data_IF_168578717425
#
_entry.id   IF_168578717425
#
_cell.length_a   1.000
_cell.length_b   1.000
_cell.length_c   1.000
_cell.angle_alpha   90.00
_cell.angle_beta   90.00
_cell.angle_gamma   90.00
#
_symmetry.space_group_name_H-M   'P 1'
#
loop_
_entity.id
_entity.type
_entity.pdbx_description
1 polymer ?
#
# COMPACT_ATOMS: atom_id res chain seq x y z
N UNK A 1 -5.16 6.98 -15.42
CA UNK A 1 -4.85 5.93 -15.60
C UNK A 1 -4.72 4.98 -13.98
N UNK A 2 -5.57 3.66 -13.84
CA UNK A 2 -5.84 3.27 -12.29
C UNK A 2 -5.22 1.90 -12.47
N UNK A 3 -3.96 1.48 -11.45
CA UNK A 3 -3.91 0.08 -11.00
C UNK A 3 -4.09 -0.26 -9.55
N UNK A 4 -4.55 -1.72 -8.99
CA UNK A 4 -4.64 -2.15 -7.93
C UNK A 4 -4.15 -3.93 -8.18
N UNK A 5 -3.07 -3.76 -7.39
CA UNK A 5 -2.99 -5.60 -7.30
C UNK A 5 -3.03 -5.86 -5.66
N UNK A 6 -3.19 -6.92 -5.36
CA UNK A 6 -2.86 -7.22 -3.75
C UNK A 6 -2.77 -9.34 -4.52
N UNK A 7 -1.46 -9.19 -3.83
CA UNK A 7 -0.46 -10.41 -4.13
C UNK A 7 0.52 -10.98 -2.83
N UNK A 8 0.62 -12.25 -3.17
CA UNK A 8 0.89 -12.73 -2.03
C UNK A 8 3.01 -13.07 -1.87
N UNK A 9 3.03 -13.18 -3.25
CA UNK A 9 4.56 -13.20 -3.81
C UNK A 9 5.63 -11.98 -3.41
N UNK A 10 6.64 -11.62 -2.48
CA UNK A 10 7.51 -10.58 -1.96
C UNK A 10 7.40 -9.82 -3.89
N UNK A 11 8.01 -8.19 -3.49
CA UNK A 11 8.40 -7.68 -4.77
C UNK A 11 9.33 -6.70 -4.08
N UNK A 12 9.93 -6.17 -5.32
CA UNK A 12 10.87 -4.55 -4.98
C UNK A 12 9.70 -3.54 -5.50
N UNK A 13 9.60 -2.66 -4.66
CA UNK A 13 8.52 -1.44 -4.64
C UNK A 13 9.58 -0.85 -6.07
N UNK A 14 10.54 -0.44 -5.99
CA UNK A 14 11.24 0.48 -6.85
C UNK A 14 11.26 -0.08 -8.19
N UNK A 15 11.52 -1.31 -8.03
CA UNK A 15 12.00 -1.81 -9.73
C UNK A 15 10.63 -2.51 -10.13
N UNK A 16 9.05 -2.69 -9.54
CA UNK A 16 8.41 -2.64 -9.92
C UNK A 16 7.27 -1.88 -10.14
N UNK A 17 7.82 -0.23 -9.39
CA UNK A 17 7.28 0.91 -9.97
C UNK A 17 7.79 1.36 -11.32
N UNK A 18 9.31 1.05 -11.54
CA UNK A 18 10.02 1.64 -13.07
C UNK A 18 9.47 0.96 -13.88
N UNK A 19 9.16 -0.91 -13.57
CA UNK A 19 8.28 -1.54 -15.01
C UNK A 19 6.98 -0.91 -15.48
N UNK A 20 6.18 -1.09 -14.30
CA UNK A 20 4.93 -0.23 -14.78
C UNK A 20 5.28 1.23 -15.50
N UNK A 21 5.76 2.04 -14.94
CA UNK A 21 5.77 3.12 -15.97
C UNK A 21 6.52 2.99 -16.83
N UNK A 22 7.46 2.35 -17.09
CA UNK A 22 7.98 1.50 -18.52
C UNK A 22 6.68 1.48 -19.77
N UNK A 23 6.20 -0.02 -19.00
CA UNK A 23 5.01 -0.20 -19.56
C UNK A 23 3.26 0.86 -20.00
N UNK A 24 3.35 1.65 -18.97
CA UNK A 24 2.12 2.61 -19.16
C UNK A 24 3.20 4.48 -18.67
N UNK A 25 3.42 4.62 -19.80
CA UNK A 25 3.78 6.13 -20.25
C UNK A 25 2.95 6.86 -20.34
N UNK A 26 3.75 8.08 -19.06
CA UNK A 26 2.49 8.53 -18.76
C UNK A 26 2.14 10.13 -19.77
N UNK A 27 1.60 10.91 -19.46
CA UNK A 27 1.33 12.28 -19.95
C UNK A 27 2.30 13.21 -20.15
N UNK A 28 2.66 13.95 -20.64
CA UNK A 28 3.97 15.07 -20.39
C UNK A 28 3.37 16.03 -19.60
N UNK A 29 1.68 16.25 -19.48
CA UNK A 29 1.52 16.75 -18.46
C UNK A 29 1.88 16.81 -17.00
N UNK A 30 2.45 15.43 -16.54
CA UNK A 30 2.55 14.87 -15.33
C UNK A 30 3.69 15.22 -15.05
N UNK A 31 3.40 16.53 -14.17
CA UNK A 31 4.79 17.33 -13.28
C UNK A 31 5.33 16.61 -11.79
N UNK A 32 4.47 15.69 -11.57
CA UNK A 32 4.99 15.44 -9.70
C UNK A 32 4.47 13.40 -9.78
N UNK A 33 5.45 13.02 -8.87
CA UNK A 33 5.32 11.97 -8.86
C UNK A 33 5.24 11.74 -6.85
N UNK A 34 4.32 11.27 -6.65
CA UNK A 34 4.61 10.90 -4.92
C UNK A 34 4.48 9.04 -4.83
N UNK A 35 5.41 9.06 -4.19
CA UNK A 35 5.48 7.39 -3.49
C UNK A 35 5.75 7.18 -2.40
N UNK A 36 4.54 6.16 -1.76
CA UNK A 36 5.19 5.79 -0.37
C UNK A 36 5.05 4.19 -0.67
N UNK A 37 6.10 3.71 0.01
CA UNK A 37 6.47 2.67 0.31
C UNK A 37 6.04 2.03 2.24
N UNK A 38 5.48 1.39 2.45
CA UNK A 38 5.55 0.26 3.92
C UNK A 38 6.07 -0.77 3.68
N UNK A 39 6.57 -0.76 5.09
CA UNK A 39 7.61 -1.90 5.04
C UNK A 39 7.32 -2.66 6.44
N UNK A 40 7.55 -3.82 6.87
CA UNK A 40 6.90 -4.63 8.29
C UNK A 40 8.43 -3.89 9.07
N UNK A 41 7.87 -3.42 10.32
CA UNK A 41 8.81 -3.22 11.01
C UNK A 41 8.98 -4.36 12.63
N UNK A 42 10.24 -4.20 13.05
CA UNK A 42 10.56 -5.43 13.82
C UNK A 42 10.01 -5.27 15.43
N UNK A 43 8.56 -4.08 15.57
CA UNK A 43 8.19 -3.80 16.64
C UNK A 43 6.43 -3.09 16.34
N UNK A 44 5.95 -3.43 17.28
CA UNK A 44 4.64 -3.08 17.35
C UNK A 44 3.86 -2.96 18.66
N UNK A 45 2.93 -2.34 19.15
CA UNK A 45 2.27 -1.98 20.27
C UNK A 45 3.33 -2.10 21.57
N UNK A 46 4.31 -1.60 21.69
CA UNK A 46 5.46 -1.98 22.37
C UNK A 46 6.25 -3.33 22.55
N UNK A 47 6.13 -4.46 21.85
CA UNK A 47 6.64 -5.66 21.82
C UNK A 47 7.74 -6.07 20.47
N UNK A 48 8.70 -6.59 20.51
CA UNK A 48 9.60 -6.98 19.32
C UNK A 48 9.08 -8.05 18.46
N UNK A 49 8.45 -8.05 17.23
CA UNK A 49 8.16 -9.42 16.64
C UNK A 49 8.72 -9.44 15.20
N UNK A 50 8.68 -10.84 15.09
CA UNK A 50 9.68 -11.55 14.52
C UNK A 50 9.42 -11.90 12.90
N UNK A 51 7.95 -11.52 12.72
CA UNK A 51 7.25 -12.06 11.77
C UNK A 51 5.61 -11.41 11.70
N UNK A 52 5.22 -11.36 10.54
CA UNK A 52 3.79 -11.49 10.33
C UNK A 52 3.57 -11.91 9.13
N UNK A 53 1.55 -12.63 9.24
CA UNK A 53 0.86 -12.84 8.49
C UNK A 53 -0.47 -11.62 8.36
N UNK A 54 -0.36 -11.45 7.31
CA UNK A 54 -1.30 -10.45 6.48
C UNK A 54 -2.52 -11.20 5.91
N UNK A 55 -3.78 -11.30 6.36
CA UNK A 55 -5.21 -11.70 5.34
C UNK A 55 -5.99 -10.69 4.59
N UNK A 56 -6.56 -11.00 3.81
CA UNK A 56 -7.48 -10.30 3.23
C UNK A 56 -8.64 -10.82 2.72
N UNK A 57 -9.95 -9.91 2.27
CA UNK A 57 -11.18 -10.76 1.85
C UNK A 57 -10.79 -10.96 0.36
N UNK A 58 -10.56 -11.94 -0.50
CA UNK A 58 -10.33 -11.93 -1.66
C UNK A 58 -11.49 -11.80 -2.33
N UNK A 59 -11.12 -10.49 -3.55
CA UNK A 59 -12.44 -10.07 -3.96
C UNK A 59 -12.85 -9.08 -3.88
N UNK A 60 -12.80 -8.61 -2.27
CA UNK A 60 -13.77 -7.44 -1.23
C UNK A 60 -12.87 -6.56 -1.14
N UNK A 61 -11.61 -6.87 -0.88
CA UNK A 61 -10.31 -5.94 -0.63
C UNK A 61 -10.35 -5.42 -1.97
N UNK A 62 -10.05 -6.17 -3.09
CA UNK A 62 -9.41 -5.79 -4.34
C UNK A 62 -10.59 -4.21 -4.82
N UNK A 63 -11.33 -4.64 -4.71
CA UNK A 63 -12.84 -3.61 -5.38
C UNK A 63 -12.58 -2.51 -4.26
N UNK A 64 -12.26 -2.58 -2.68
CA UNK A 64 -12.57 -1.53 -1.83
C UNK A 64 -11.22 -0.70 -2.61
N UNK A 65 -10.09 -1.11 -2.55
CA UNK A 65 -9.39 -0.52 -3.25
C UNK A 65 -9.12 0.23 -4.40
N UNK A 66 -9.33 -0.34 -5.43
CA UNK A 66 -10.22 0.10 -7.00
C UNK A 66 -10.81 0.93 -6.70
N UNK A 67 -12.01 1.01 -6.06
CA UNK A 67 -13.20 2.15 -5.40
C UNK A 67 -12.65 3.28 -4.61
N UNK A 68 -11.46 3.14 -4.17
CA UNK A 68 -10.43 4.26 -3.09
C UNK A 68 -9.90 4.82 -4.50
N UNK A 69 -9.00 3.99 -5.15
CA UNK A 69 -8.30 4.88 -5.95
C UNK A 69 -8.78 5.68 -7.03
N UNK A 70 -10.13 5.18 -7.57
CA UNK A 70 -10.96 5.82 -8.31
C UNK A 70 -11.72 7.03 -7.89
N UNK A 71 -12.07 7.23 -6.40
CA UNK A 71 -12.42 8.43 -5.89
C UNK A 71 -10.90 9.31 -5.49
N UNK A 72 -10.01 8.84 -5.45
CA UNK A 72 -8.91 9.82 -5.19
C UNK A 72 -8.25 10.05 -6.49
N UNK A 73 -8.20 9.80 -7.62
CA UNK A 73 -7.95 10.22 -8.95
C UNK A 73 -8.69 11.31 -9.47
N UNK A 74 -10.23 10.96 -9.30
CA UNK A 74 -11.21 11.72 -9.33
C UNK A 74 -10.98 13.24 -8.87
N UNK A 75 -10.90 13.23 -7.07
CA UNK A 75 -10.57 14.50 -6.28
C UNK A 75 -9.77 14.93 -6.74
N UNK A 76 -8.58 14.46 -6.87
CA UNK A 76 -7.12 15.23 -7.23
C UNK A 76 -6.88 15.55 -8.49
N UNK A 77 -7.79 15.41 -9.25
CA UNK A 77 -7.81 14.81 -11.48
C UNK A 77 -5.87 14.38 -11.35
N UNK A 78 -5.76 12.89 -10.67
CA UNK A 78 -4.62 12.61 -10.98
C UNK A 78 -4.51 11.83 -12.48
N UNK A 79 -2.94 12.20 -12.86
CA UNK A 79 -3.00 11.80 -13.94
C UNK A 79 -2.79 10.17 -13.89
N UNK A 80 -2.28 9.49 -13.13
CA UNK A 80 -2.11 7.91 -12.42
C UNK A 80 -2.39 7.99 -11.24
N UNK A 81 -2.30 6.33 -10.88
CA UNK A 81 -2.60 6.05 -9.63
C UNK A 81 -2.09 4.15 -9.48
N UNK A 82 -1.06 3.83 -8.80
CA UNK A 82 -1.09 2.53 -8.36
C UNK A 82 -0.69 2.27 -7.18
N UNK A 83 -1.97 0.85 -6.85
CA UNK A 83 -1.85 0.74 -5.55
C UNK A 83 -1.40 -1.08 -5.47
N UNK A 84 0.01 -1.57 -4.97
CA UNK A 84 0.53 -2.81 -4.76
C UNK A 84 0.41 -3.20 -3.26
N UNK A 85 -0.22 -4.32 -3.16
CA UNK A 85 -0.52 -4.32 -1.38
C UNK A 85 -0.25 -6.19 -1.51
N UNK A 86 0.67 -6.31 -0.56
CA UNK A 86 0.93 -7.74 -0.32
C UNK A 86 0.45 -8.31 1.07
N UNK A 87 0.08 -9.42 0.84
CA UNK A 87 -0.64 -10.30 1.36
C UNK A 87 -0.03 -11.67 2.35
N UNK A 88 -0.03 -12.77 3.00
CA UNK A 88 0.45 -13.76 3.16
C UNK A 88 1.80 -13.34 4.03
N UNK A 89 2.71 -13.96 4.28
CA UNK A 89 4.10 -14.25 5.09
C UNK A 89 4.86 -12.79 5.14
N UNK A 90 5.23 -12.44 5.96
CA UNK A 90 5.95 -11.02 5.70
C UNK A 90 7.16 -11.22 6.59
N UNK A 91 8.65 -10.34 6.51
CA UNK A 91 9.28 -10.32 7.59
C UNK A 91 9.95 -8.91 7.51
N UNK A 92 10.84 -8.65 8.98
CA UNK A 92 11.07 -7.71 9.25
C UNK A 92 11.82 -6.44 7.81
N UNK A 93 11.64 -5.72 7.72
CA UNK A 93 12.58 -4.70 6.30
C UNK A 93 11.44 -4.71 5.23
N UNK A 94 10.62 -5.92 5.27
CA UNK A 94 10.04 -6.70 3.71
C UNK A 94 8.81 -5.55 3.16
N UNK A 95 8.79 -5.48 1.83
CA UNK A 95 7.87 -4.20 2.00
C UNK A 95 6.48 -4.94 1.58
N UNK A 96 5.51 -4.23 2.23
CA UNK A 96 4.47 -4.86 2.30
C UNK A 96 3.13 -3.79 1.63
N UNK A 97 3.18 -2.89 1.06
CA UNK A 97 2.85 -1.94 0.53
C UNK A 97 3.27 -0.72 -0.33
N UNK A 98 3.05 -0.53 -1.78
CA UNK A 98 3.84 0.38 -3.09
C UNK A 98 2.53 1.49 -3.17
N UNK A 99 1.97 2.45 -3.08
CA UNK A 99 1.30 3.68 -3.64
C UNK A 99 2.32 4.82 -4.23
N UNK A 100 1.77 5.09 -5.79
CA UNK A 100 2.38 5.54 -6.79
C UNK A 100 1.18 6.48 -7.37
N UNK A 101 1.41 8.10 -7.15
CA UNK A 101 0.54 8.58 -7.37
C UNK A 101 1.11 9.91 -8.44
N UNK A 102 0.83 10.24 -9.91
CA UNK A 102 1.07 10.94 -11.01
C UNK A 102 0.22 12.30 -11.28
N UNK A 103 0.50 13.73 -10.80
CA UNK A 103 -0.30 14.44 -11.08
C UNK A 103 0.77 15.54 -11.71
N UNK A 104 -0.01 16.63 -11.94
CA UNK A 104 0.28 18.29 -12.58
C UNK A 104 1.15 18.84 -11.72
N UNK A 105 0.86 18.63 -10.56
CA UNK A 105 1.27 19.81 -9.38
C UNK A 105 1.53 18.61 -8.05
N UNK A 106 2.38 19.24 -7.24
CA UNK A 106 3.25 18.34 -6.18
C UNK A 106 2.34 18.38 -5.34
N UNK A 107 1.73 19.22 -4.97
CA UNK A 107 0.06 19.51 -3.46
C UNK A 107 -0.79 18.09 -3.83
N UNK A 108 -1.13 18.35 -5.41
CA UNK A 108 -2.04 16.86 -5.68
C UNK A 108 -1.30 15.59 -5.05
N UNK A 109 0.04 15.26 -5.71
CA UNK A 109 0.57 14.16 -5.24
C UNK A 109 0.58 14.06 -3.82
N UNK A 110 1.22 14.61 -3.30
CA UNK A 110 1.28 14.71 -1.61
C UNK A 110 0.22 13.98 -0.99
N UNK A 111 -1.35 14.74 -1.10
CA UNK A 111 -2.41 14.90 -0.71
C UNK A 111 -2.90 13.62 -1.18
N UNK A 112 -3.13 13.38 -2.44
CA UNK A 112 -3.85 11.96 -2.65
C UNK A 112 -2.53 10.90 -2.45
N UNK A 113 -1.30 10.60 -1.97
CA UNK A 113 -0.80 9.79 -1.57
C UNK A 113 -1.12 9.48 -0.44
N UNK A 114 -0.61 10.65 0.41
CA UNK A 114 -1.49 11.10 2.01
C UNK A 114 -2.54 10.01 2.05
N UNK A 115 -3.81 10.34 1.43
CA UNK A 115 -5.00 10.30 1.68
C UNK A 115 -5.36 8.55 1.47
N UNK A 116 -4.90 8.00 0.00
CA UNK A 116 -5.27 7.06 -0.10
C UNK A 116 -4.32 5.76 0.53
N UNK A 117 -3.15 6.50 1.72
CA UNK A 117 -2.88 4.99 2.61
C UNK A 117 -3.52 5.58 3.90
N UNK A 118 -4.09 6.26 4.15
CA UNK A 118 -4.48 6.62 5.67
C UNK A 118 -5.44 5.92 5.42
N UNK A 119 -6.95 6.10 4.32
CA UNK A 119 -8.08 5.60 3.78
C UNK A 119 -7.77 3.83 3.45
N UNK A 120 -6.93 3.36 2.90
CA UNK A 120 -6.59 2.26 3.13
C UNK A 120 -6.00 1.50 4.59
N UNK A 121 -5.29 2.11 5.43
CA UNK A 121 -5.17 1.76 6.85
C UNK A 121 -6.53 1.82 7.19
N UNK A 122 -7.41 2.98 7.18
CA UNK A 122 -8.98 2.20 7.82
C UNK A 122 -10.14 1.57 7.44
N UNK A 123 -10.42 1.17 5.69
CA UNK A 123 -11.08 0.83 4.74
C UNK A 123 -10.70 -0.94 4.70
N UNK A 124 -9.74 -1.14 4.21
CA UNK A 124 -9.53 -2.20 3.54
C UNK A 124 -9.11 -3.43 4.75
N UNK A 125 -10.22 -4.58 4.42
CA UNK A 125 -10.49 -5.59 5.55
C UNK A 125 -9.10 -6.42 5.30
N UNK A 126 -7.90 -6.32 6.05
CA UNK A 126 -6.79 -6.95 6.27
C UNK A 126 -6.88 -7.08 7.41
N UNK A 127 -6.21 -8.48 8.04
CA UNK A 127 -6.33 -8.83 9.51
C UNK A 127 -4.60 -9.27 9.77
N UNK A 128 -4.11 -9.05 10.29
CA UNK A 128 -2.98 -8.76 10.96
C UNK A 128 -2.54 -9.48 11.92
N UNK A 129 -1.73 -11.31 11.75
CA UNK A 129 -1.45 -11.86 12.84
C UNK A 129 0.51 -11.97 12.68
N UNK A 130 0.68 -11.41 14.49
CA UNK A 130 2.12 -11.11 14.41
C UNK A 130 2.51 -12.40 15.71
N UNK A 131 4.24 -12.45 15.21
CA UNK A 131 4.93 -13.82 15.61
C UNK A 131 5.91 -12.95 16.56
N UNK A 132 5.81 -12.85 17.77
CA UNK A 132 6.56 -12.46 18.63
C UNK A 132 7.92 -13.33 19.35
N UNK A 133 9.05 -12.37 19.40
CA UNK A 133 10.19 -13.14 20.13
C UNK A 133 10.63 -14.50 20.74
N UNK A 134 9.65 -14.61 21.70
CA UNK A 134 9.10 -15.78 21.97
C UNK A 134 8.59 -17.00 21.42
N UNK A 135 8.15 -16.94 20.22
CA UNK A 135 7.12 -17.65 19.26
C UNK A 135 5.81 -17.53 19.07
N UNK A 136 5.27 -16.76 20.37
CA UNK A 136 3.91 -16.54 21.02
C UNK A 136 3.65 -15.95 19.15
N UNK A 137 2.11 -16.30 18.96
CA UNK A 137 1.26 -15.45 17.79
C UNK A 137 0.12 -14.71 18.72
N UNK A 138 -0.22 -13.11 18.06
CA UNK A 138 -1.52 -12.38 18.59
C UNK A 138 -2.18 -11.75 17.02
N UNK A 139 -3.60 -11.74 17.05
CA UNK A 139 -4.29 -11.12 16.13
C UNK A 139 -4.30 -9.79 16.76
N UNK A 140 -3.98 -8.78 15.54
CA UNK A 140 -3.96 -7.23 16.04
C UNK A 140 -5.64 -6.86 15.84
N UNK A 141 -5.67 -6.40 17.03
CA UNK A 141 -7.29 -6.33 16.71
C UNK A 141 -8.04 -5.02 15.90
N UNK A 142 -6.73 -3.85 16.02
CA UNK A 142 -7.27 -2.53 15.62
C UNK A 142 -5.97 -1.75 14.74
N UNK A 143 -6.11 -1.28 13.80
CA UNK A 143 -5.01 -0.50 12.83
C UNK A 143 -4.55 0.41 13.56
N UNK A 144 -3.25 0.53 14.38
CA UNK A 144 -2.83 1.71 14.67
C UNK A 144 -2.66 2.94 14.13
N UNK A 145 -3.57 4.00 14.29
CA UNK A 145 -3.21 5.21 13.63
C UNK A 145 -1.82 5.74 13.10
N UNK A 146 -1.41 5.99 11.92
CA UNK A 146 0.02 6.32 11.85
C UNK A 146 0.38 7.89 12.60
#
# INVERSE_FOLDING_TARGET
>A
MQYVEVREAPFDPWQYLAEWQSQHPLDARSGATAVFVGTMRDFNEGDDVTGMYLEHYPGMTERQLETLVAASVQEWSLDAALVVHRVGEIAPAQPIVLVAVWSAHRAEAFDACRHLMETLKHTAPFWKRETLTDGSVRWVDKNTPG
#
